data_IF_787169083052
#
_entry.id   IF_787169083052
#
_cell.length_a   1.000
_cell.length_b   1.000
_cell.length_c   1.000
_cell.angle_alpha   90.00
_cell.angle_beta   90.00
_cell.angle_gamma   90.00
#
_symmetry.space_group_name_H-M   'P 1'
#
loop_
_entity.id
_entity.type
_entity.pdbx_description
1 polymer ?
#
# COMPACT_ATOMS: atom_id res chain seq x y z
N UNK A 1 -45.79 -2.94 -25.21
CA UNK A 1 -45.00 -3.75 -26.16
C UNK A 1 -43.33 -3.78 -25.76
N UNK A 2 -42.65 -4.25 -25.30
CA UNK A 2 -41.16 -4.09 -24.92
C UNK A 2 -40.46 -4.46 -25.77
N UNK A 3 -39.41 -3.67 -26.40
CA UNK A 3 -38.19 -4.35 -27.09
C UNK A 3 -37.48 -4.52 -26.05
N UNK A 4 -36.68 -5.46 -26.19
CA UNK A 4 -35.42 -6.37 -25.48
C UNK A 4 -34.41 -6.13 -26.71
N UNK A 5 -33.55 -4.91 -25.39
CA UNK A 5 -32.02 -4.88 -26.44
C UNK A 5 -31.52 -5.96 -25.82
N UNK A 6 -30.84 -6.89 -26.60
CA UNK A 6 -29.67 -8.03 -26.49
C UNK A 6 -28.56 -7.53 -25.85
N UNK A 7 -28.12 -8.15 -24.76
CA UNK A 7 -26.53 -7.65 -24.44
C UNK A 7 -25.16 -8.03 -25.57
N UNK A 8 -24.56 -6.88 -25.97
CA UNK A 8 -23.81 -6.81 -26.73
C UNK A 8 -22.35 -7.69 -25.76
N UNK A 9 -22.12 -9.40 -26.69
CA UNK A 9 -21.36 -10.14 -25.79
C UNK A 9 -20.09 -9.76 -26.34
N UNK A 10 -19.17 -9.13 -25.62
CA UNK A 10 -18.11 -8.22 -26.08
C UNK A 10 -16.50 -9.32 -26.36
N UNK A 11 -16.94 -10.43 -25.79
CA UNK A 11 -15.80 -11.77 -25.85
C UNK A 11 -15.15 -12.06 -27.10
N UNK A 12 -16.56 -12.31 -27.72
CA UNK A 12 -16.30 -13.19 -29.03
C UNK A 12 -16.13 -11.97 -30.19
N UNK A 13 -16.84 -10.88 -29.71
CA UNK A 13 -16.50 -9.84 -31.18
C UNK A 13 -14.96 -9.06 -31.61
N UNK A 14 -14.23 -9.64 -30.13
CA UNK A 14 -12.95 -9.09 -29.84
C UNK A 14 -12.12 -10.60 -30.44
N UNK A 15 -12.61 -11.88 -30.29
CA UNK A 15 -11.46 -12.98 -31.26
C UNK A 15 -12.21 -13.08 -32.46
N UNK A 16 -13.58 -12.50 -33.28
CA UNK A 16 -13.30 -12.62 -34.43
C UNK A 16 -12.67 -11.37 -34.92
N UNK A 17 -12.39 -10.13 -34.30
CA UNK A 17 -11.49 -9.34 -34.69
C UNK A 17 -9.89 -9.74 -35.10
N UNK A 18 -9.44 -10.82 -34.28
CA UNK A 18 -8.36 -11.20 -34.43
C UNK A 18 -8.01 -12.29 -35.59
N UNK A 19 -9.15 -12.85 -35.55
CA UNK A 19 -9.44 -14.23 -36.32
C UNK A 19 -9.27 -13.47 -37.84
N UNK A 20 -10.02 -12.30 -38.06
CA UNK A 20 -10.76 -11.31 -39.50
C UNK A 20 -9.09 -10.51 -39.81
N UNK A 21 -8.17 -10.16 -39.03
CA UNK A 21 -6.85 -9.93 -39.06
C UNK A 21 -5.95 -10.51 -39.50
N UNK A 22 -5.72 -11.72 -39.11
CA UNK A 22 -5.00 -12.79 -39.82
C UNK A 22 -5.27 -13.08 -40.84
N UNK A 23 -6.46 -13.44 -41.10
CA UNK A 23 -6.72 -14.02 -42.61
C UNK A 23 -6.42 -12.97 -43.89
N UNK A 24 -6.04 -12.06 -43.22
CA UNK A 24 -5.34 -10.69 -44.41
C UNK A 24 -4.38 -10.85 -45.16
N UNK A 25 -3.21 -11.80 -44.13
CA UNK A 25 -1.98 -11.98 -44.24
C UNK A 25 -1.58 -12.95 -45.14
N UNK A 26 -2.29 -14.12 -45.24
CA UNK A 26 -1.75 -15.33 -45.76
C UNK A 26 -2.83 -15.46 -46.57
N UNK A 27 -2.08 -15.59 -48.31
CA UNK A 27 -2.86 -15.94 -49.47
C UNK A 27 -3.14 -17.59 -49.48
N UNK A 28 -3.67 -17.71 -50.69
CA UNK A 28 -5.15 -18.45 -50.58
C UNK A 28 -4.34 -20.32 -50.07
N UNK A 29 -5.48 -20.47 -49.11
CA UNK A 29 -5.54 -21.81 -48.40
C UNK A 29 -4.21 -23.42 -49.14
N UNK A 30 -2.82 -23.66 -48.72
CA UNK A 30 -2.48 -24.75 -48.87
C UNK A 30 -3.15 -25.72 -47.71
N UNK A 31 -3.52 -27.13 -47.88
CA UNK A 31 -4.01 -27.67 -47.31
C UNK A 31 -3.43 -28.84 -46.28
N UNK A 32 -2.10 -28.00 -45.79
CA UNK A 32 -0.97 -28.49 -44.79
C UNK A 32 -1.29 -28.11 -42.98
N UNK A 33 -1.62 -26.88 -42.97
CA UNK A 33 -2.06 -26.74 -42.05
C UNK A 33 -2.75 -26.49 -40.99
N UNK A 34 -3.78 -27.51 -41.07
CA UNK A 34 -4.42 -28.34 -39.71
C UNK A 34 -3.61 -28.71 -38.33
N UNK A 35 -2.69 -29.77 -38.92
CA UNK A 35 -2.16 -30.03 -37.68
C UNK A 35 -1.16 -29.23 -36.81
N UNK A 36 -0.37 -28.08 -37.49
CA UNK A 36 0.14 -26.96 -36.69
C UNK A 36 -0.69 -25.68 -36.08
N UNK A 37 -1.96 -25.82 -36.74
CA UNK A 37 -2.73 -24.51 -35.97
C UNK A 37 -3.63 -25.80 -34.83
N UNK A 38 -4.08 -26.46 -35.16
CA UNK A 38 -4.22 -27.33 -34.11
C UNK A 38 -2.93 -27.92 -32.66
N UNK A 39 -1.97 -28.05 -33.37
CA UNK A 39 -0.87 -27.68 -32.05
C UNK A 39 -0.64 -26.80 -31.33
N UNK A 40 -0.61 -25.94 -32.47
CA UNK A 40 -0.36 -24.23 -31.51
C UNK A 40 -1.92 -23.92 -30.65
N UNK A 41 -2.92 -24.56 -31.44
CA UNK A 41 -4.50 -24.02 -29.82
C UNK A 41 -4.39 -25.07 -29.11
N UNK A 42 -3.78 -26.37 -29.43
CA UNK A 42 -3.67 -27.13 -27.81
C UNK A 42 -2.03 -26.97 -26.98
N UNK A 43 -0.97 -26.21 -27.40
CA UNK A 43 -0.40 -25.59 -26.71
C UNK A 43 -0.78 -24.42 -25.75
N UNK A 44 -1.71 -23.63 -26.75
CA UNK A 44 -1.84 -22.32 -26.08
C UNK A 44 -3.20 -22.97 -24.92
N UNK A 45 -3.89 -23.90 -25.15
CA UNK A 45 -4.84 -24.42 -24.50
C UNK A 45 -4.61 -25.29 -23.04
N UNK A 46 -3.21 -25.48 -23.32
CA UNK A 46 -2.34 -26.36 -22.24
C UNK A 46 -1.75 -25.26 -21.01
N UNK A 47 -1.33 -24.08 -21.85
CA UNK A 47 -0.57 -23.45 -20.96
C UNK A 47 -1.41 -22.14 -20.13
N UNK A 48 -3.28 -22.40 -20.25
CA UNK A 48 -4.03 -21.67 -20.08
C UNK A 48 -4.60 -21.87 -19.11
N UNK A 49 -4.04 -22.90 -18.14
CA UNK A 49 -4.43 -23.82 -16.94
C UNK A 49 -3.31 -23.33 -16.01
N UNK A 50 -3.54 -22.14 -15.36
CA UNK A 50 -2.85 -20.80 -14.60
C UNK A 50 -2.51 -21.58 -13.82
N UNK A 51 -1.43 -20.98 -13.11
CA UNK A 51 -0.49 -21.52 -11.61
C UNK A 51 -1.81 -21.38 -10.42
N UNK A 52 -2.14 -22.36 -9.66
CA UNK A 52 -2.68 -22.08 -8.18
C UNK A 52 -2.15 -21.14 -7.49
N UNK A 53 -3.02 -20.22 -7.06
CA UNK A 53 -2.78 -19.21 -6.15
C UNK A 53 -3.76 -19.13 -4.95
N UNK A 54 -3.59 -18.61 -3.81
CA UNK A 54 -4.13 -17.99 -2.90
C UNK A 54 -5.20 -16.76 -3.28
N UNK A 55 -5.06 -15.98 -3.78
CA UNK A 55 -5.77 -14.67 -4.13
C UNK A 55 -7.22 -14.63 -4.66
N UNK A 56 -7.46 -13.76 -4.73
CA UNK A 56 -8.80 -13.25 -5.23
C UNK A 56 -8.86 -12.00 -6.21
N UNK A 57 -9.44 -12.26 -7.25
CA UNK A 57 -10.35 -13.09 -7.44
C UNK A 57 -9.72 -14.51 -7.98
N UNK A 58 -10.34 -15.93 -7.91
CA UNK A 58 -9.51 -17.17 -7.73
C UNK A 58 -8.98 -17.52 -9.24
N UNK A 59 -9.53 -17.12 -10.47
CA UNK A 59 -9.23 -16.83 -12.04
C UNK A 59 -8.56 -16.05 -12.14
N UNK A 60 -7.59 -15.26 -11.23
CA UNK A 60 -6.28 -14.16 -11.65
C UNK A 60 -5.53 -15.30 -12.29
N UNK A 61 -4.43 -14.93 -13.54
CA UNK A 61 -3.56 -15.27 -14.22
C UNK A 61 -2.29 -14.77 -13.77
N UNK A 62 -1.86 -15.74 -12.70
CA UNK A 62 -0.32 -15.04 -12.41
C UNK A 62 0.54 -15.93 -12.63
N UNK A 63 0.87 -15.90 -13.73
CA UNK A 63 2.10 -17.11 -14.25
C UNK A 63 3.57 -17.15 -13.65
N UNK A 64 3.85 -16.41 -12.95
CA UNK A 64 5.14 -16.37 -12.01
C UNK A 64 4.97 -16.48 -10.72
N UNK A 65 3.92 -17.17 -10.16
CA UNK A 65 3.46 -17.04 -8.93
C UNK A 65 4.11 -18.67 -8.52
N UNK A 66 4.96 -18.31 -7.32
CA UNK A 66 5.48 -19.31 -6.29
C UNK A 66 5.15 -18.92 -4.78
N UNK A 67 4.48 -20.21 -4.82
CA UNK A 67 3.94 -20.11 -2.97
C UNK A 67 5.61 -19.50 -1.93
N UNK A 68 4.99 -19.09 -0.79
CA UNK A 68 5.57 -19.03 0.23
C UNK A 68 6.72 -20.33 0.72
N UNK A 69 7.83 -20.24 0.83
CA UNK A 69 8.48 -21.33 1.65
C UNK A 69 8.27 -21.11 2.92
N UNK A 70 8.00 -19.69 3.86
CA UNK A 70 8.13 -19.46 5.06
C UNK A 70 6.45 -19.53 5.32
N UNK A 71 6.47 -19.82 6.79
CA UNK A 71 5.27 -19.91 7.18
C UNK A 71 4.69 -18.43 7.39
N UNK A 72 3.33 -17.76 7.39
CA UNK A 72 2.48 -16.93 8.18
C UNK A 72 3.30 -16.13 9.53
N UNK A 73 3.56 -17.62 10.74
CA UNK A 73 3.85 -16.76 11.69
C UNK A 73 5.00 -16.86 11.68
N UNK A 74 5.97 -17.19 10.58
CA UNK A 74 7.59 -16.65 10.85
C UNK A 74 7.59 -14.77 10.25
N UNK A 75 6.85 -14.89 9.23
CA UNK A 75 6.63 -13.55 8.39
C UNK A 75 6.29 -12.93 9.34
N UNK A 76 4.43 -12.30 10.48
CA UNK A 76 4.60 -11.97 11.27
C UNK A 76 5.63 -11.81 12.30
N UNK A 77 6.14 -13.01 12.83
CA UNK A 77 6.95 -12.99 14.06
C UNK A 77 8.28 -11.83 13.94
N UNK A 78 8.86 -11.81 12.40
CA UNK A 78 10.06 -11.21 12.21
C UNK A 78 9.60 -9.90 11.94
N UNK A 79 8.27 -9.51 11.51
CA UNK A 79 7.44 -7.97 11.56
C UNK A 79 7.83 -7.62 13.06
N UNK A 80 6.45 -8.09 13.31
CA UNK A 80 6.21 -7.50 15.15
C UNK A 80 7.93 -7.61 15.76
N UNK A 81 8.23 -8.25 15.38
CA UNK A 81 10.17 -8.27 16.41
C UNK A 81 10.59 -6.78 15.87
N UNK A 82 10.92 -6.75 14.51
CA UNK A 82 11.73 -5.92 14.15
C UNK A 82 11.10 -4.04 14.93
N UNK A 83 9.44 -4.17 14.39
CA UNK A 83 8.69 -2.88 14.79
C UNK A 83 8.59 -2.94 16.11
N UNK A 84 8.96 -3.94 17.22
CA UNK A 84 8.92 -3.79 18.63
C UNK A 84 9.97 -3.27 18.89
N UNK A 85 11.15 -3.45 18.18
CA UNK A 85 12.79 -3.03 18.39
C UNK A 85 12.39 -2.07 18.17
N UNK A 86 12.09 -1.32 17.08
CA UNK A 86 12.21 0.07 16.92
C UNK A 86 11.40 0.80 17.52
N UNK A 87 9.96 0.46 17.81
CA UNK A 87 9.24 1.25 19.38
C UNK A 87 10.36 1.26 20.43
N UNK A 88 11.04 0.34 20.80
CA UNK A 88 11.52 0.22 22.22
C UNK A 88 12.63 1.00 22.16
N UNK A 89 13.76 0.86 21.40
CA UNK A 89 14.82 1.83 21.52
C UNK A 89 14.29 3.49 21.05
N UNK A 90 13.28 3.78 19.99
CA UNK A 90 12.54 4.92 20.17
C UNK A 90 11.84 5.30 21.51
N UNK A 91 11.41 4.65 22.44
CA UNK A 91 10.67 4.95 23.64
C UNK A 91 11.68 5.02 24.50
N UNK A 92 12.96 4.40 24.67
CA UNK A 92 14.11 4.54 25.55
C UNK A 92 15.07 6.00 24.90
N UNK A 93 15.28 6.36 24.06
CA UNK A 93 15.53 7.22 23.66
C UNK A 93 14.49 8.47 24.03
N UNK A 94 13.33 8.82 23.97
CA UNK A 94 12.83 9.76 24.01
C UNK A 94 12.30 9.87 25.38
N UNK A 95 12.43 8.51 26.69
CA UNK A 95 12.68 8.62 28.33
C UNK A 95 13.86 9.36 28.06
N UNK A 96 14.85 9.40 28.11
CA UNK A 96 16.35 9.95 28.84
C UNK A 96 15.74 11.51 29.08
N UNK A 97 16.22 12.24 29.71
CA UNK A 97 15.83 13.15 30.01
C UNK A 97 17.19 13.92 29.31
N UNK A 98 16.82 14.69 28.37
CA UNK A 98 17.52 15.59 27.52
C UNK A 98 17.78 17.42 27.50
N UNK A 99 18.45 17.78 26.99
CA UNK A 99 18.61 19.11 27.35
C UNK A 99 17.15 20.12 27.38
N UNK A 100 16.02 19.64 26.67
CA UNK A 100 14.55 20.19 26.45
C UNK A 100 13.81 19.56 27.83
N UNK A 101 14.14 18.71 28.65
CA UNK A 101 13.09 18.51 29.62
C UNK A 101 12.63 16.78 28.90
N UNK A 102 11.68 16.09 29.73
CA UNK A 102 11.10 14.88 29.04
C UNK A 102 9.62 15.17 28.25
N UNK A 103 10.16 14.47 27.38
CA UNK A 103 8.60 14.74 26.18
C UNK A 103 7.48 14.14 27.36
N UNK A 104 6.28 14.40 27.26
CA UNK A 104 5.10 13.79 27.58
C UNK A 104 4.73 12.69 26.88
N UNK A 105 4.20 11.38 27.55
CA UNK A 105 3.70 10.37 27.33
C UNK A 105 3.23 10.42 26.18
N UNK A 106 2.62 10.96 25.86
CA UNK A 106 1.52 10.89 24.26
C UNK A 106 2.52 11.54 23.25
N UNK A 107 3.40 12.31 23.46
CA UNK A 107 4.62 12.81 22.40
C UNK A 107 5.47 11.59 22.19
N UNK A 108 5.89 11.18 22.99
CA UNK A 108 6.95 9.86 23.10
C UNK A 108 5.91 8.85 21.95
N UNK A 109 5.03 8.30 22.51
CA UNK A 109 4.40 7.36 21.63
C UNK A 109 4.30 8.18 19.89
N UNK A 110 3.61 9.43 19.89
CA UNK A 110 3.77 9.92 18.63
C UNK A 110 5.53 9.86 17.73
N UNK A 111 6.50 10.05 18.69
CA UNK A 111 7.67 9.84 17.84
C UNK A 111 8.02 8.04 17.74
N UNK A 112 7.39 7.45 18.67
CA UNK A 112 7.43 5.90 18.26
C UNK A 112 6.95 6.08 17.25
N UNK A 113 5.17 6.24 16.66
CA UNK A 113 4.50 5.85 16.05
C UNK A 113 5.46 6.36 14.61
N UNK A 114 5.73 7.58 14.33
CA UNK A 114 6.72 8.09 12.53
C UNK A 114 7.99 7.10 12.58
N UNK A 115 8.87 6.83 14.12
CA UNK A 115 9.49 5.66 13.65
C UNK A 115 9.69 4.52 13.20
N UNK A 116 8.53 3.82 13.21
CA UNK A 116 7.44 2.87 12.80
C UNK A 116 7.28 2.87 11.35
N UNK A 117 6.63 4.33 11.42
CA UNK A 117 6.04 4.83 9.90
C UNK A 117 7.34 4.82 8.84
N UNK A 118 8.41 5.37 9.14
CA UNK A 118 9.63 5.28 8.54
C UNK A 118 10.12 4.30 8.16
N UNK A 119 10.07 3.03 9.15
CA UNK A 119 10.89 1.65 8.80
C UNK A 119 9.60 0.63 8.01
N UNK A 120 8.27 1.16 7.94
CA UNK A 120 7.18 0.31 7.11
C UNK A 120 7.49 0.88 5.66
N UNK A 121 7.15 2.58 5.98
CA UNK A 121 7.47 3.10 4.27
C UNK A 121 8.82 2.97 3.87
N UNK A 122 9.73 3.16 4.58
CA UNK A 122 10.95 3.09 3.61
C UNK A 122 11.33 1.27 3.49
N UNK A 123 11.55 0.70 4.41
CA UNK A 123 11.81 -0.59 3.81
C UNK A 123 10.73 -1.65 3.58
N UNK A 124 9.52 -1.78 3.49
CA UNK A 124 8.42 -2.58 3.17
C UNK A 124 7.73 -1.81 1.71
N UNK A 125 7.22 -0.89 2.01
CA UNK A 125 6.47 -0.20 0.99
C UNK A 125 7.58 0.33 -0.30
N UNK A 126 9.06 0.45 0.62
CA UNK A 126 10.29 0.58 -0.72
C UNK A 126 10.49 -0.45 -1.02
N UNK A 127 10.75 -1.50 -0.53
CA UNK A 127 10.97 -2.96 -1.37
C UNK A 127 9.62 -3.05 -2.19
N UNK A 128 8.30 -2.79 -2.22
CA UNK A 128 7.36 -3.18 -3.15
C UNK A 128 7.74 -2.24 -4.29
N UNK A 129 7.56 -0.47 -3.95
CA UNK A 129 8.07 0.01 -4.86
C UNK A 129 8.85 -0.39 -6.25
N UNK A 130 9.96 -0.99 -5.34
CA UNK A 130 11.23 -1.01 -6.66
C UNK A 130 11.05 -2.37 -7.16
N UNK A 131 10.48 -3.60 -6.55
CA UNK A 131 10.08 -4.94 -6.75
C UNK A 131 8.55 -5.27 -6.97
N UNK A 132 7.69 -4.43 -7.30
CA UNK A 132 6.56 -5.10 -6.76
C UNK A 132 6.08 -6.30 -8.72
N UNK A 133 6.56 -6.04 -9.69
CA UNK A 133 6.71 -6.78 -10.81
C UNK A 133 7.17 -8.07 -10.61
N UNK A 134 8.08 -8.41 -9.18
CA UNK A 134 8.76 -10.05 -9.24
C UNK A 134 7.93 -11.08 -7.82
N UNK A 135 7.37 -9.70 -7.55
CA UNK A 135 7.43 -10.51 -6.18
C UNK A 135 6.48 -11.75 -6.38
N UNK A 136 5.23 -11.89 -7.50
CA UNK A 136 4.55 -13.01 -6.95
C UNK A 136 5.53 -14.43 -7.39
N UNK A 137 6.59 -14.55 -8.16
CA UNK A 137 7.76 -15.80 -8.42
C UNK A 137 8.91 -15.38 -7.19
N UNK A 138 9.22 -14.12 -6.86
CA UNK A 138 10.81 -14.21 -5.26
C UNK A 138 10.24 -14.54 -4.37
N UNK A 139 11.83 -15.13 -3.86
CA UNK A 139 11.18 -15.53 -2.51
C UNK A 139 12.25 -15.12 -1.43
N UNK A 140 12.57 -13.88 -1.42
CA UNK A 140 13.23 -12.96 -0.62
C UNK A 140 12.34 -12.84 0.20
N UNK A 141 12.57 -12.46 1.55
CA UNK A 141 11.93 -12.14 2.74
C UNK A 141 10.80 -11.33 2.73
N UNK A 142 10.86 -9.91 2.15
CA UNK A 142 10.36 -8.63 2.06
C UNK A 142 8.87 -9.25 0.83
N UNK A 143 9.47 -9.90 -0.42
CA UNK A 143 8.47 -10.03 -1.02
C UNK A 143 7.59 -11.40 -0.49
N UNK A 144 7.75 -12.05 0.02
CA UNK A 144 7.06 -12.95 0.84
C UNK A 144 6.18 -12.60 1.81
N UNK A 145 6.84 -11.10 2.27
CA UNK A 145 5.64 -10.77 2.83
C UNK A 145 4.52 -10.04 2.92
N UNK A 146 5.01 -9.81 1.03
CA UNK A 146 3.83 -8.84 0.34
C UNK A 146 2.93 -9.52 -0.12
N UNK A 147 3.61 -11.19 -0.81
CA UNK A 147 2.64 -12.25 -0.91
C UNK A 147 1.58 -12.96 0.26
N UNK A 148 2.11 -12.69 1.20
CA UNK A 148 1.27 -13.06 2.47
C UNK A 148 0.53 -11.69 3.07
N UNK A 149 0.76 -10.96 2.92
CA UNK A 149 -0.44 -9.11 2.59
C UNK A 149 -1.22 -9.06 1.60
N UNK A 150 -1.26 -10.15 0.74
CA UNK A 150 -1.78 -10.12 -0.63
C UNK A 150 -2.79 -11.01 -0.68
N UNK A 151 -2.92 -11.67 0.34
CA UNK A 151 -3.93 -12.73 0.44
C UNK A 151 -5.27 -11.60 1.10
N UNK A 152 -5.02 -10.88 1.76
CA UNK A 152 -5.71 -9.79 2.26
C UNK A 152 -6.16 -8.72 1.26
N UNK A 153 -5.18 -8.48 0.59
CA UNK A 153 -5.86 -7.75 -0.94
C UNK A 153 -4.90 -8.04 -1.57
N UNK A 154 -5.32 -8.65 -2.99
CA UNK A 154 -4.59 -9.22 -4.06
C UNK A 154 -4.37 -8.08 -4.81
N UNK A 155 -4.46 -6.82 -5.08
CA UNK A 155 -3.83 -5.97 -5.98
C UNK A 155 -2.68 -5.47 -5.83
N UNK A 156 -1.81 -6.09 -4.66
CA UNK A 156 -0.45 -5.78 -4.50
C UNK A 156 0.44 -6.83 -5.24
N UNK A 157 -0.06 -8.22 -5.10
CA UNK A 157 0.12 -9.47 -6.35
C UNK A 157 0.20 -9.45 -7.66
N UNK A 158 -0.85 -8.05 -8.01
CA UNK A 158 -1.11 -7.78 -9.60
C UNK A 158 -0.73 -6.43 -9.58
N UNK A 159 -0.03 -5.73 -9.07
CA UNK A 159 0.69 -4.65 -9.01
C UNK A 159 -0.41 -3.42 -9.58
N UNK A 160 -1.44 -3.40 -9.36
CA UNK A 160 -2.47 -2.74 -9.26
C UNK A 160 -1.91 -1.00 -9.35
N UNK A 161 -2.68 -0.26 -10.95
CA UNK A 161 -1.87 1.06 -10.78
C UNK A 161 -2.14 1.69 -9.55
N UNK A 162 -2.99 1.79 -8.58
CA UNK A 162 -3.14 2.70 -7.69
C UNK A 162 -2.55 2.56 -6.83
N UNK A 163 -2.50 1.26 -6.29
CA UNK A 163 -1.60 0.44 -5.04
C UNK A 163 -0.20 0.96 -5.42
N UNK A 164 0.48 0.54 -6.44
CA UNK A 164 1.69 0.87 -7.08
C UNK A 164 2.46 2.30 -6.65
N UNK A 165 1.21 3.20 -7.34
CA UNK A 165 1.83 4.62 -7.40
C UNK A 165 1.21 5.73 -5.91
N UNK A 166 0.66 5.02 -4.99
CA UNK A 166 0.29 5.54 -3.74
C UNK A 166 1.50 4.32 -2.55
N UNK A 167 1.93 3.44 -2.41
CA UNK A 167 2.98 3.06 -1.79
C UNK A 167 4.41 3.48 -2.45
N UNK A 168 4.24 3.77 -3.97
CA UNK A 168 5.64 4.25 -4.15
C UNK A 168 5.98 5.83 -3.73
N UNK A 169 4.48 6.91 -3.36
CA UNK A 169 4.60 7.88 -3.05
C UNK A 169 4.78 8.10 -1.00
N UNK A 170 4.21 6.96 -0.52
CA UNK A 170 4.63 6.91 0.61
C UNK A 170 6.00 6.35 1.31
N UNK A 171 6.51 5.16 0.21
CA UNK A 171 7.66 4.95 0.38
C UNK A 171 9.15 6.50 0.28
N UNK A 172 8.80 6.94 -1.21
CA UNK A 172 9.60 7.78 -0.99
C UNK A 172 9.78 9.19 -0.69
N UNK A 173 8.63 9.52 -0.07
CA UNK A 173 8.20 11.14 0.73
C UNK A 173 7.94 10.41 2.67
N UNK A 174 6.90 9.66 2.45
CA UNK A 174 6.17 9.21 3.89
C UNK A 174 7.08 8.75 4.94
N UNK A 175 8.36 7.77 4.00
CA UNK A 175 9.30 7.03 5.37
C UNK A 175 10.50 7.79 5.62
N UNK A 176 10.99 8.45 4.41
CA UNK A 176 11.80 9.95 5.05
C UNK A 176 11.50 10.74 6.05
N UNK A 177 10.16 11.46 5.44
CA UNK A 177 9.39 12.53 6.05
C UNK A 177 9.64 12.00 7.65
N UNK A 178 9.17 10.47 7.63
CA UNK A 178 9.06 10.32 9.57
C UNK A 178 10.05 10.36 10.25
N UNK A 179 11.34 9.54 9.19
CA UNK A 179 12.34 9.74 9.91
C UNK A 179 12.96 10.94 10.31
N UNK A 180 12.98 12.17 9.32
CA UNK A 180 12.86 13.84 9.72
C UNK A 180 12.12 14.02 10.84
N UNK A 181 10.71 13.40 11.09
CA UNK A 181 10.06 14.30 11.80
C UNK A 181 10.28 13.95 13.30
N UNK A 182 10.52 12.29 13.48
CA UNK A 182 11.70 11.57 14.39
C UNK A 182 12.97 12.94 15.41
N UNK A 183 13.85 12.94 14.57
CA UNK A 183 14.50 13.97 13.97
C UNK A 183 14.36 15.32 14.62
N UNK A 184 13.19 15.84 13.99
CA UNK A 184 12.96 17.21 14.58
C UNK A 184 11.92 17.40 15.85
N UNK A 185 11.66 16.56 16.37
CA UNK A 185 10.86 16.53 17.58
C UNK A 185 12.54 16.31 18.80
N UNK A 186 13.28 15.00 18.51
CA UNK A 186 14.30 14.59 19.64
C UNK A 186 14.80 16.67 19.68
N UNK A 187 15.13 17.11 18.67
CA UNK A 187 16.10 17.79 18.44
C UNK A 187 15.21 19.39 18.51
N UNK A 188 13.92 19.02 18.95
CA UNK A 188 13.08 19.87 19.38
C UNK A 188 12.93 21.40 18.19
N UNK A 189 13.17 21.04 16.82
CA UNK A 189 13.06 22.15 15.79
C UNK A 189 11.38 22.42 15.77
N UNK A 190 11.73 23.97 15.19
CA UNK A 190 10.52 24.78 15.61
C UNK A 190 9.33 23.65 14.14
N UNK A 191 9.70 23.25 12.89
CA UNK A 191 8.88 23.35 11.89
C UNK A 191 8.45 21.85 12.40
N UNK A 192 8.86 20.73 13.20
CA UNK A 192 8.09 19.57 13.98
C UNK A 192 6.58 19.25 13.81
N UNK A 193 5.86 20.37 14.28
CA UNK A 193 4.43 20.21 14.11
C UNK A 193 4.16 20.01 12.61
N UNK A 194 4.67 21.61 11.46
CA UNK A 194 4.04 21.19 10.36
C UNK A 194 4.43 19.83 9.75
N UNK A 195 6.12 19.17 9.75
CA UNK A 195 6.23 17.59 9.40
C UNK A 195 5.24 16.63 9.65
N UNK A 196 4.75 16.46 11.00
CA UNK A 196 3.96 16.02 11.75
C UNK A 196 2.82 15.89 10.77
N UNK A 197 2.07 17.13 10.83
CA UNK A 197 0.68 17.66 9.49
C UNK A 197 0.91 16.88 8.93
N UNK A 198 1.88 17.05 7.75
CA UNK A 198 2.36 16.66 6.63
C UNK A 198 2.10 15.50 5.95
N UNK A 199 2.92 14.52 7.14
CA UNK A 199 3.24 13.62 6.88
C UNK A 199 1.59 12.56 7.29
N UNK A 200 1.07 12.96 8.77
CA UNK A 200 -0.63 12.22 9.11
C UNK A 200 -1.74 13.10 7.79
N UNK A 201 -1.25 14.03 7.22
CA UNK A 201 -2.33 14.36 6.41
C UNK A 201 -2.18 13.17 5.13
N UNK A 202 -0.77 13.21 4.69
CA UNK A 202 -0.43 12.13 3.44
C UNK A 202 -0.57 10.51 3.72
N UNK A 203 -0.94 10.24 4.81
CA UNK A 203 -0.70 8.64 5.13
C UNK A 203 -3.07 8.48 5.33
N UNK A 204 -3.31 9.77 5.80
CA UNK A 204 -5.01 9.49 6.34
C UNK A 204 -5.80 9.72 4.60
N UNK A 205 -4.85 10.72 3.99
CA UNK A 205 -5.50 11.03 2.83
C UNK A 205 -5.20 9.28 1.47
N UNK A 206 -3.98 8.85 1.75
CA UNK A 206 -3.89 7.36 0.90
C UNK A 206 -4.67 6.22 1.19
N UNK A 207 -4.75 6.13 2.71
CA UNK A 207 -5.52 5.06 3.10
C UNK A 207 -7.10 5.14 3.00
N UNK A 208 -7.69 6.43 3.13
CA UNK A 208 -9.34 6.60 2.60
C UNK A 208 -9.08 6.48 0.87
N UNK A 209 -8.08 7.00 0.47
CA UNK A 209 -8.85 6.42 -1.07
C UNK A 209 -7.98 4.93 -1.60
N UNK A 210 -7.40 4.18 -0.30
CA UNK A 210 -7.38 2.59 -0.58
C UNK A 210 -8.24 2.12 -0.45
N UNK A 211 -9.06 2.33 0.53
CA UNK A 211 -10.67 1.60 0.58
C UNK A 211 -11.59 2.51 -0.24
N UNK A 212 -11.51 3.74 -0.87
CA UNK A 212 -12.45 4.04 -1.45
C UNK A 212 -12.11 2.97 -3.05
N UNK A 213 -11.03 2.59 -3.47
CA UNK A 213 -10.58 1.88 -4.50
C UNK A 213 -11.43 0.92 -4.48
N UNK A 214 -11.02 -0.02 -3.10
CA UNK A 214 -11.43 -1.09 -3.55
C UNK A 214 -13.03 -1.39 -3.13
N UNK A 215 -13.25 -0.27 -2.45
CA UNK A 215 -14.80 -0.41 -2.47
C UNK A 215 -15.56 -0.06 -3.51
N UNK A 216 -14.90 0.74 -4.33
CA UNK A 216 -15.52 0.51 -6.30
C UNK A 216 -15.58 -0.20 -6.77
N UNK A 217 -14.60 -1.00 -6.59
CA UNK A 217 -14.19 -2.69 -7.08
C UNK A 217 -15.01 -3.75 -6.18
N UNK A 218 -15.96 -2.95 -5.32
CA UNK A 218 -16.77 -4.38 -4.95
C UNK A 218 -16.25 -5.40 -4.08
N UNK A 219 -14.62 -4.83 -3.32
CA UNK A 219 -14.37 -5.90 -2.34
C UNK A 219 -13.95 -6.95 -3.46
N UNK A 220 -13.56 -7.22 -4.58
CA UNK A 220 -13.00 -8.32 -5.33
C UNK A 220 -12.10 -8.58 -5.16
N UNK A 221 -10.93 -7.84 -4.68
CA UNK A 221 -9.29 -8.48 -4.41
C UNK A 221 -9.39 -9.12 -2.93
N UNK A 222 -10.20 -9.52 -2.28
CA UNK A 222 -10.11 -10.10 -0.91
C UNK A 222 -11.39 -11.16 -0.76
N UNK A 223 -10.95 -12.09 0.30
CA UNK A 223 -11.90 -12.99 0.78
C UNK A 223 -13.03 -12.25 1.80
N UNK A 224 -14.18 -11.49 1.17
CA UNK A 224 -14.95 -10.95 1.81
C UNK A 224 -15.50 -11.00 2.82
N UNK A 225 -15.12 -10.98 4.00
CA UNK A 225 -15.75 -11.39 5.69
C UNK A 225 -14.70 -12.46 5.90
N UNK A 226 -13.25 -13.08 5.05
CA UNK A 226 -12.53 -13.93 5.99
C UNK A 226 -12.16 -12.93 7.27
N UNK A 227 -11.64 -13.63 8.56
CA UNK A 227 -11.32 -13.18 9.73
C UNK A 227 -10.39 -12.52 9.68
N UNK A 228 -9.35 -13.09 9.08
CA UNK A 228 -7.84 -12.82 9.36
C UNK A 228 -7.50 -11.93 7.68
N UNK A 229 -7.78 -12.32 6.64
CA UNK A 229 -7.67 -11.47 5.51
C UNK A 229 -8.18 -10.08 5.29
N UNK A 230 -9.26 -10.42 5.60
CA UNK A 230 -10.35 -9.54 5.11
C UNK A 230 -10.52 -8.07 6.40
N UNK A 231 -10.97 -8.97 7.51
CA UNK A 231 -10.66 -8.06 8.43
C UNK A 231 -9.42 -7.76 9.60
N UNK A 232 -8.40 -8.25 9.04
CA UNK A 232 -7.36 -8.24 10.42
C UNK A 232 -6.43 -7.30 9.57
N UNK A 233 -6.05 -7.70 8.21
CA UNK A 233 -5.15 -7.16 7.02
C UNK A 233 -5.78 -6.08 6.64
N UNK A 234 -6.80 -6.40 5.63
CA UNK A 234 -7.43 -5.64 4.89
C UNK A 234 -7.75 -4.13 5.92
N UNK A 235 -9.15 -4.48 6.87
CA UNK A 235 -9.79 -3.42 7.79
C UNK A 235 -8.74 -2.65 8.67
N UNK A 236 -8.52 -3.61 9.44
CA UNK A 236 -8.15 -3.70 11.28
C UNK A 236 -7.36 -3.24 10.97
N UNK A 237 -5.83 -3.26 10.47
CA UNK A 237 -4.43 -2.76 9.85
C UNK A 237 -4.63 -1.26 9.45
N UNK A 238 -4.81 -1.11 8.00
CA UNK A 238 -5.43 -0.05 7.55
C UNK A 238 -6.19 1.15 8.37
N UNK A 239 -7.18 0.49 9.53
CA UNK A 239 -7.74 1.85 9.69
C UNK A 239 -7.08 2.72 10.82
N UNK A 240 -5.91 1.82 11.65
CA UNK A 240 -4.51 1.96 12.18
C UNK A 240 -3.95 3.56 11.62
N UNK A 241 -3.97 3.37 10.21
CA UNK A 241 -3.28 4.75 9.35
C UNK A 241 -4.46 5.99 9.04
N UNK A 242 -5.67 5.35 9.91
CA UNK A 242 -6.57 6.56 9.64
C UNK A 242 -6.94 7.07 11.17
N UNK A 243 -6.64 6.46 11.94
CA UNK A 243 -7.02 6.70 13.66
C UNK A 243 -6.61 7.32 14.08
N UNK A 244 -4.96 6.96 13.77
CA UNK A 244 -3.88 7.73 14.77
C UNK A 244 -3.42 9.19 14.03
N UNK A 245 -3.35 8.93 12.06
CA UNK A 245 -2.91 10.33 11.91
C UNK A 245 -3.96 11.53 12.14
N UNK A 246 -5.40 11.08 12.21
CA UNK A 246 -6.17 12.14 12.52
C UNK A 246 -6.18 12.52 13.55
N UNK A 247 -5.89 11.86 14.72
CA UNK A 247 -5.27 12.47 16.02
C UNK A 247 -4.07 13.29 16.06
N UNK A 248 -3.28 12.99 15.46
CA UNK A 248 -1.66 13.33 15.10
C UNK A 248 -2.32 14.92 14.04
N UNK A 249 -3.20 14.93 13.29
CA UNK A 249 -3.18 16.05 12.98
C UNK A 249 -4.11 17.43 14.02
N UNK A 250 -5.13 16.62 14.48
CA UNK A 250 -5.97 17.38 15.36
C UNK A 250 -4.97 18.30 16.64
N UNK A 251 -3.32 17.80 17.51
CA UNK A 251 -2.47 17.97 18.03
C UNK A 251 -1.88 19.12 16.98
N UNK A 252 -1.08 18.52 16.04
CA UNK A 252 -0.13 19.36 15.20
C UNK A 252 -1.11 20.48 15.10
N UNK A 253 -2.36 21.11 14.12
CA UNK A 253 -3.05 21.69 14.21
C UNK A 253 -3.26 22.78 15.51
N UNK A 254 -3.67 22.06 16.42
CA UNK A 254 -3.97 23.02 17.91
C UNK A 254 -2.33 23.77 18.68
N UNK A 255 -1.35 23.17 18.38
CA UNK A 255 0.19 23.48 18.42
C UNK A 255 0.43 24.22 17.77
N UNK A 256 0.15 24.31 16.61
CA UNK A 256 0.59 25.69 15.19
C UNK A 256 -0.12 26.88 15.93
N UNK A 257 -1.90 26.54 16.05
CA UNK A 257 -2.42 27.56 16.27
C UNK A 257 -2.28 28.69 17.51
N UNK A 258 -2.17 27.73 18.78
CA UNK A 258 -1.65 28.18 19.89
C UNK A 258 -0.29 29.04 19.72
N UNK A 259 1.23 28.74 19.23
CA UNK A 259 2.01 29.65 18.53
C UNK A 259 1.66 30.57 17.62
N UNK A 260 0.60 30.77 17.23
CA UNK A 260 0.47 31.72 16.08
C UNK A 260 -0.49 32.74 16.42
N UNK A 261 -1.36 32.56 17.41
CA UNK A 261 -1.75 33.44 18.50
C UNK A 261 -0.87 33.94 19.38
N UNK A 262 0.15 33.40 20.28
CA UNK A 262 1.17 33.83 20.56
C UNK A 262 2.25 34.88 20.01
N UNK A 263 2.61 34.47 18.84
CA UNK A 263 2.80 35.42 17.94
C UNK A 263 2.37 36.90 17.74
N UNK A 264 1.01 36.96 17.44
CA UNK A 264 0.15 37.81 16.93
C UNK A 264 -0.43 38.79 18.19
N UNK A 265 -0.22 38.39 19.74
CA UNK A 265 -0.44 39.19 20.79
C UNK A 265 0.71 39.37 20.94
N UNK A 266 2.35 39.00 20.99
CA UNK A 266 2.89 39.65 21.06
C UNK A 266 3.74 41.07 20.27
N UNK A 267 3.24 40.48 18.85
CA UNK A 267 3.47 41.51 17.71
C UNK A 267 2.01 43.10 18.16
N UNK A 268 0.96 42.55 18.48
CA UNK A 268 0.21 43.97 19.11
C UNK A 268 0.84 44.48 20.15
N UNK A 269 1.72 44.01 21.54
CA UNK A 269 1.67 44.36 22.16
C UNK A 269 3.27 45.82 21.72
N UNK A 270 4.08 44.78 21.16
CA UNK A 270 5.12 45.67 20.50
C UNK A 270 4.47 47.23 19.60
N UNK A 271 3.36 46.49 19.19
CA UNK A 271 2.83 48.23 18.32
C UNK A 271 2.11 48.92 19.05
N UNK A 272 2.00 49.03 20.16
CA UNK A 272 1.38 49.33 21.52
C UNK A 272 2.52 50.37 22.22
N UNK A 273 3.62 49.87 22.15
CA UNK A 273 4.77 50.23 23.12
C UNK A 273 5.63 51.56 22.17
N UNK A 274 5.28 51.84 20.75
CA UNK A 274 6.34 52.47 19.92
C UNK A 274 5.36 53.46 19.61
#
# INVERSE_FOLDING_TARGET
MIRDEEPINEPVDRMCRYLYAYDRLIGPCNHNWTPILIASLIMDTSSAAGVLHPYWPRDLLIPTYVANDRSMSEILVFLFSVSGVFLLMTWLITGRRGATGRLGTWRRLAVCWFAVCGFIHGVIEGWFSLYYDIIPGDQSFLSQLWKEYSKGDSRYVIADNFTVCMETVTAWLWGPFSFWAVFAFLTNKPYRFVLQLIISLGQLYGAVLYFFTEHRDGYAHSELGHPIYFWFYFVFMNVLWIVIPLTLIVDAWRQMSTAQAHADITKSHKSKRN
#
